data_IF_822772061521
#
_entry.id   IF_822772061521
#
_cell.length_a   1.000
_cell.length_b   1.000
_cell.length_c   1.000
_cell.angle_alpha   90.00
_cell.angle_beta   90.00
_cell.angle_gamma   90.00
#
_symmetry.space_group_name_H-M   'P 1'
#
loop_
_entity.id
_entity.type
_entity.pdbx_description
1 polymer ?
#
# COMPACT_ATOMS: atom_id res chain seq x y z
N UNK A 1 -1.66 64.90 -45.39
CA UNK A 1 -0.93 65.61 -44.01
C UNK A 1 -0.33 63.54 -43.83
N UNK A 2 1.38 63.61 -43.44
CA UNK A 2 2.24 62.62 -42.63
C UNK A 2 1.68 62.78 -41.06
N UNK A 3 2.17 62.30 -40.20
CA UNK A 3 3.44 61.29 -39.67
C UNK A 3 2.50 60.53 -38.81
N UNK A 4 2.41 59.13 -38.77
CA UNK A 4 4.09 58.31 -39.30
C UNK A 4 4.13 57.03 -38.15
N UNK A 5 4.88 56.24 -38.75
CA UNK A 5 5.87 55.34 -37.63
C UNK A 5 5.38 54.38 -36.83
N UNK A 6 5.85 53.25 -37.31
CA UNK A 6 6.38 51.56 -37.24
C UNK A 6 6.14 50.51 -37.46
N UNK A 7 6.56 49.85 -38.48
CA UNK A 7 7.10 48.32 -38.26
C UNK A 7 8.35 48.26 -37.21
N UNK A 8 8.13 47.43 -36.58
CA UNK A 8 8.82 45.82 -36.87
C UNK A 8 8.15 45.13 -36.55
N UNK A 9 7.98 43.98 -37.31
CA UNK A 9 8.35 42.33 -37.29
C UNK A 9 9.13 41.69 -36.62
N UNK A 10 9.15 40.96 -35.67
CA UNK A 10 9.60 39.69 -35.45
C UNK A 10 8.70 38.54 -34.90
N UNK A 11 8.81 37.30 -34.95
CA UNK A 11 8.96 36.47 -35.25
C UNK A 11 7.72 35.79 -34.09
N UNK A 12 6.79 34.47 -34.01
CA UNK A 12 6.65 33.69 -32.59
C UNK A 12 4.65 32.96 -33.79
N UNK A 13 5.23 32.11 -34.04
CA UNK A 13 4.38 30.79 -33.88
C UNK A 13 4.67 30.30 -32.60
N UNK A 14 3.36 29.04 -31.96
CA UNK A 14 2.07 29.04 -32.40
C UNK A 14 1.63 28.94 -30.75
N UNK A 15 0.82 30.02 -30.03
CA UNK A 15 -0.13 29.53 -28.80
C UNK A 15 -1.20 28.54 -28.89
N UNK A 16 -0.58 27.68 -29.07
CA UNK A 16 -1.23 26.50 -28.45
C UNK A 16 -1.58 26.72 -26.86
N UNK A 17 -2.62 26.54 -26.62
CA UNK A 17 -3.55 26.69 -25.79
C UNK A 17 -2.70 25.39 -24.44
N UNK A 18 -2.23 25.03 -24.57
CA UNK A 18 -1.85 24.61 -22.41
C UNK A 18 -2.22 24.42 -21.48
N UNK A 19 -3.54 24.42 -21.27
CA UNK A 19 -3.84 24.41 -19.95
C UNK A 19 -3.12 23.39 -19.29
N UNK A 20 -2.07 24.64 -18.06
CA UNK A 20 -1.38 23.52 -17.40
C UNK A 20 -2.21 24.00 -15.79
N UNK A 21 -3.14 23.15 -15.48
CA UNK A 21 -3.62 22.85 -13.95
C UNK A 21 -2.44 22.20 -13.45
N UNK A 22 -2.31 22.99 -12.14
CA UNK A 22 -1.11 22.85 -11.29
C UNK A 22 -1.88 21.17 -10.31
N UNK A 23 -1.34 20.68 -10.43
CA UNK A 23 -1.40 19.52 -9.12
C UNK A 23 0.19 19.43 -9.07
N UNK A 24 1.43 19.70 -8.12
CA UNK A 24 2.71 19.50 -7.71
C UNK A 24 2.70 18.90 -6.61
N UNK A 25 3.47 17.47 -7.64
CA UNK A 25 4.38 16.08 -6.80
C UNK A 25 5.59 16.10 -7.87
N UNK A 26 6.88 16.58 -7.08
CA UNK A 26 8.19 16.57 -7.48
C UNK A 26 8.48 15.36 -7.49
N UNK A 27 9.44 15.68 -9.07
CA UNK A 27 10.48 14.09 -9.46
C UNK A 27 11.19 13.80 -8.51
N UNK A 28 10.77 12.56 -7.48
CA UNK A 28 11.66 11.83 -6.74
C UNK A 28 12.62 11.53 -7.96
N UNK A 29 14.02 11.73 -8.32
CA UNK A 29 14.95 11.27 -8.87
C UNK A 29 15.79 10.40 -8.07
N UNK A 30 15.87 9.28 -8.33
CA UNK A 30 16.54 7.84 -7.84
C UNK A 30 17.37 6.90 -8.66
N UNK A 31 17.51 7.00 -9.70
CA UNK A 31 18.86 6.72 -9.77
C UNK A 31 18.60 5.28 -10.15
N UNK A 32 19.09 4.69 -11.51
CA UNK A 32 19.62 3.20 -12.08
C UNK A 32 18.62 2.63 -12.67
N UNK A 33 18.53 2.32 -13.72
CA UNK A 33 18.41 1.70 -14.78
C UNK A 33 17.90 -0.14 -14.38
N UNK A 34 16.43 -0.77 -14.58
CA UNK A 34 16.27 -1.20 -15.32
C UNK A 34 15.22 -1.24 -15.73
N UNK A 35 14.57 -1.59 -16.86
CA UNK A 35 13.84 -1.83 -17.81
C UNK A 35 12.38 -2.27 -17.14
N UNK A 36 11.92 -1.14 -17.01
CA UNK A 36 10.54 -1.44 -16.68
C UNK A 36 9.43 -1.03 -18.07
N UNK A 37 9.66 -2.26 -18.52
CA UNK A 37 7.81 -2.25 -19.78
C UNK A 37 6.83 -3.79 -18.68
N UNK A 38 5.97 -2.70 -18.38
CA UNK A 38 5.01 -3.17 -17.77
C UNK A 38 4.52 -2.66 -16.48
N UNK A 39 4.96 -0.71 -16.43
CA UNK A 39 3.93 -0.20 -15.79
C UNK A 39 2.47 -0.33 -15.70
N UNK A 40 2.01 -1.33 -14.88
CA UNK A 40 0.77 -1.48 -14.39
C UNK A 40 0.42 -0.10 -13.83
N UNK A 41 -0.41 0.84 -14.25
CA UNK A 41 -1.07 2.22 -13.93
C UNK A 41 -1.38 1.63 -12.23
N UNK A 42 -0.85 0.83 -11.83
CA UNK A 42 -0.88 1.13 -10.03
C UNK A 42 -1.58 2.22 -8.97
N UNK A 43 -2.92 2.73 -9.94
CA UNK A 43 -3.49 3.78 -9.28
C UNK A 43 -2.98 3.98 -8.13
N UNK A 44 -2.91 4.85 -7.90
CA UNK A 44 -2.28 5.54 -6.25
C UNK A 44 -4.19 5.77 -5.62
N UNK A 45 -4.92 4.55 -5.65
CA UNK A 45 -6.09 4.04 -4.89
C UNK A 45 -5.21 4.12 -3.40
N UNK A 46 -5.40 5.14 -2.37
CA UNK A 46 -5.30 5.10 -0.93
C UNK A 46 -6.30 3.32 -0.93
N UNK A 47 -5.46 2.28 -0.31
CA UNK A 47 -6.09 0.99 -0.83
C UNK A 47 -6.26 0.91 0.62
N UNK A 48 -7.60 1.54 1.13
CA UNK A 48 -7.95 0.46 2.24
C UNK A 48 -8.33 -0.83 1.97
N UNK A 49 -7.17 -1.42 2.99
CA UNK A 49 -6.82 -2.97 2.88
C UNK A 49 -8.22 -3.72 2.57
N UNK A 50 -9.02 -4.54 2.17
CA UNK A 50 -10.24 -5.18 1.84
C UNK A 50 -10.19 -6.54 3.12
N UNK A 51 -10.85 -6.78 3.33
CA UNK A 51 -11.37 -8.38 3.92
C UNK A 51 -10.22 -9.05 2.76
N UNK A 52 -10.47 -9.45 1.92
CA UNK A 52 -9.66 -10.22 0.55
C UNK A 52 -8.35 -9.61 0.57
N UNK A 53 -7.53 -8.84 1.15
CA UNK A 53 -6.54 -8.72 1.14
C UNK A 53 -5.77 -9.17 2.50
N UNK A 54 -6.84 -9.00 3.80
CA UNK A 54 -6.06 -9.60 4.82
C UNK A 54 -6.58 -11.26 4.90
N UNK A 55 -7.27 -11.69 3.95
CA UNK A 55 -6.87 -13.11 3.48
C UNK A 55 -6.13 -13.50 2.72
N UNK A 56 -5.58 -12.99 1.88
CA UNK A 56 -3.84 -13.27 1.22
C UNK A 56 -2.66 -13.18 2.22
N UNK A 57 -2.81 -11.98 3.03
CA UNK A 57 -1.43 -11.81 3.93
C UNK A 57 -1.73 -12.50 4.93
N UNK A 58 -3.01 -12.80 5.03
CA UNK A 58 -2.90 -14.26 6.49
C UNK A 58 -2.46 -15.83 5.98
N UNK A 59 -3.17 -16.21 4.57
CA UNK A 59 -2.70 -17.00 3.94
C UNK A 59 -0.75 -17.24 3.70
N UNK A 60 -0.58 -16.19 3.26
CA UNK A 60 0.98 -16.06 3.50
C UNK A 60 1.84 -15.82 4.48
N UNK A 61 1.22 -15.11 5.53
CA UNK A 61 1.47 -15.52 7.10
C UNK A 61 1.44 -16.64 7.46
N UNK A 62 0.84 -17.27 7.47
CA UNK A 62 0.24 -19.40 7.99
C UNK A 62 1.54 -19.58 7.18
N UNK A 63 1.73 -19.78 5.86
CA UNK A 63 2.88 -20.33 4.53
C UNK A 63 4.06 -20.18 6.18
N UNK A 64 4.39 -18.63 6.09
CA UNK A 64 5.95 -18.38 6.77
C UNK A 64 5.46 -19.09 8.13
N UNK A 65 4.86 -18.58 9.10
CA UNK A 65 4.50 -19.26 9.78
C UNK A 65 4.86 -20.94 10.37
N UNK A 66 4.27 -21.73 9.32
CA UNK A 66 4.56 -23.31 9.09
C UNK A 66 6.24 -23.15 8.67
N UNK A 67 6.76 -22.64 8.02
CA UNK A 67 7.97 -22.70 7.92
C UNK A 67 9.13 -22.50 9.01
N UNK A 68 8.61 -21.80 9.31
CA UNK A 68 9.21 -21.28 10.92
C UNK A 68 8.82 -21.96 12.05
N UNK A 69 8.35 -22.52 12.20
CA UNK A 69 7.06 -23.15 13.29
C UNK A 69 8.54 -24.04 14.53
N UNK A 70 9.57 -24.81 13.43
CA UNK A 70 10.38 -24.98 14.57
C UNK A 70 11.61 -23.92 15.04
N UNK A 71 11.42 -23.18 15.07
CA UNK A 71 12.60 -21.92 15.52
C UNK A 71 11.67 -21.00 16.45
N UNK A 72 10.37 -20.49 16.05
CA UNK A 72 9.28 -19.74 16.87
C UNK A 72 8.62 -20.19 17.60
N UNK A 73 9.19 -20.01 19.03
CA UNK A 73 8.90 -20.80 20.41
C UNK A 73 7.03 -20.23 20.74
N UNK A 74 6.54 -19.21 19.65
CA UNK A 74 5.43 -18.24 19.74
C UNK A 74 4.36 -18.94 18.41
N UNK A 75 5.12 -20.27 18.34
CA UNK A 75 3.97 -20.33 17.00
C UNK A 75 3.01 -21.05 17.12
N UNK A 76 2.14 -21.77 18.44
CA UNK A 76 0.85 -22.50 19.01
C UNK A 76 0.47 -20.77 18.42
N UNK A 77 0.81 -20.15 19.52
CA UNK A 77 0.22 -18.77 20.01
C UNK A 77 -0.33 -17.79 18.39
N UNK A 78 0.60 -18.05 17.41
CA UNK A 78 0.46 -17.30 16.07
C UNK A 78 -0.68 -17.74 15.44
N UNK A 79 -0.72 -19.29 15.62
CA UNK A 79 -1.96 -20.67 14.69
C UNK A 79 -2.70 -19.76 15.33
N UNK A 80 -3.29 -20.00 16.75
CA UNK A 80 -3.97 -19.58 17.63
C UNK A 80 -4.98 -18.10 16.72
N UNK A 81 -4.16 -17.23 16.73
CA UNK A 81 -4.60 -15.88 16.54
C UNK A 81 -4.64 -15.36 15.28
N UNK A 82 -4.03 -16.61 14.06
CA UNK A 82 -4.49 -16.50 12.55
C UNK A 82 -5.71 -17.29 12.11
N UNK A 83 -6.31 -18.16 13.00
CA UNK A 83 -7.59 -19.12 13.43
C UNK A 83 -8.77 -18.09 13.50
N UNK A 84 -8.55 -17.14 14.41
CA UNK A 84 -9.66 -15.99 14.76
C UNK A 84 -9.33 -15.02 14.07
N UNK A 85 -8.52 -14.46 13.53
CA UNK A 85 -8.84 -13.70 12.38
C UNK A 85 -9.56 -14.61 11.10
N UNK A 86 -9.58 -15.57 10.58
CA UNK A 86 -9.86 -16.68 9.95
C UNK A 86 -11.13 -16.73 9.91
N UNK A 87 -11.82 -17.42 11.20
CA UNK A 87 -13.08 -16.82 11.81
C UNK A 87 -13.93 -15.74 11.46
N UNK A 88 -13.04 -14.22 12.12
CA UNK A 88 -13.42 -12.98 11.93
C UNK A 88 -13.96 -12.95 10.37
N UNK A 89 -12.78 -13.12 9.92
CA UNK A 89 -13.53 -12.61 8.03
C UNK A 89 -14.78 -13.57 7.54
N UNK A 90 -14.82 -14.74 8.64
CA UNK A 90 -15.71 -15.43 8.10
C UNK A 90 -17.44 -15.04 8.48
N UNK A 91 -16.98 -14.81 9.64
CA UNK A 91 -18.67 -14.13 10.53
C UNK A 91 -18.88 -12.52 9.94
N UNK A 92 -20.31 -12.76 9.60
CA UNK A 92 -21.15 -11.56 9.39
C UNK A 92 -22.26 -11.07 10.67
N UNK A 93 -21.54 -9.99 11.25
CA UNK A 93 -20.80 -8.72 10.93
C UNK A 93 -19.60 -9.55 11.50
N UNK A 94 -18.56 -8.94 11.41
CA UNK A 94 -17.13 -9.26 11.87
C UNK A 94 -17.18 -8.37 13.52
N UNK A 95 -16.48 -9.18 14.40
CA UNK A 95 -16.19 -8.31 15.35
C UNK A 95 -14.99 -7.38 15.32
N UNK A 96 -15.21 -5.86 15.11
CA UNK A 96 -13.76 -5.31 15.06
C UNK A 96 -12.98 -5.10 15.88
N UNK A 97 -13.55 -4.95 17.18
CA UNK A 97 -12.41 -5.08 18.25
C UNK A 97 -11.53 -6.22 19.01
N UNK A 98 -12.01 -7.51 17.92
CA UNK A 98 -11.17 -8.66 18.23
C UNK A 98 -10.12 -8.27 17.13
N UNK A 99 -10.70 -7.60 16.13
CA UNK A 99 -9.64 -7.60 15.10
C UNK A 99 -8.60 -6.67 15.31
N UNK A 100 -8.92 -5.59 15.51
CA UNK A 100 -8.29 -4.15 16.50
C UNK A 100 -7.55 -4.57 17.20
N UNK A 101 -7.39 -5.54 18.44
CA UNK A 101 -7.20 -6.21 19.56
C UNK A 101 -5.74 -7.04 18.87
N UNK A 102 -6.16 -8.02 17.60
CA UNK A 102 -5.26 -8.86 17.05
C UNK A 102 -4.07 -8.29 16.39
N UNK A 103 -4.26 -7.66 15.59
CA UNK A 103 -3.57 -6.51 15.21
C UNK A 103 -2.79 -5.65 15.95
N UNK A 104 -3.06 -5.34 17.34
CA UNK A 104 -2.18 -4.43 18.06
C UNK A 104 -0.73 -5.81 18.55
N UNK A 105 -1.73 -6.59 19.08
CA UNK A 105 -0.64 -7.96 19.88
C UNK A 105 0.59 -8.65 18.86
N UNK A 106 -0.13 -8.69 17.14
CA UNK A 106 0.75 -9.60 16.32
C UNK A 106 2.08 -9.19 15.85
N UNK A 107 2.72 -8.07 15.66
CA UNK A 107 3.81 -6.99 16.05
C UNK A 107 4.67 -7.49 17.00
N UNK A 108 4.25 -7.25 18.39
CA UNK A 108 4.95 -7.62 19.41
C UNK A 108 5.34 -9.00 19.52
N UNK A 109 4.51 -10.26 19.14
CA UNK A 109 4.89 -11.32 19.06
C UNK A 109 5.50 -11.99 17.67
N UNK A 110 5.71 -11.17 16.55
CA UNK A 110 6.57 -11.61 15.63
C UNK A 110 7.86 -10.44 15.44
N UNK A 111 7.97 -9.53 16.27
CA UNK A 111 9.33 -8.88 16.56
C UNK A 111 10.21 -9.78 16.57
N UNK A 112 11.69 -9.43 15.73
CA UNK A 112 12.82 -10.15 15.89
C UNK A 112 12.81 -11.95 15.51
N UNK A 113 11.42 -12.05 14.61
CA UNK A 113 11.36 -13.38 13.97
C UNK A 113 11.27 -13.18 12.46
N UNK A 114 11.18 -14.63 11.65
CA UNK A 114 10.92 -14.77 10.57
C UNK A 114 10.01 -13.85 9.95
N UNK A 115 9.00 -14.13 10.53
CA UNK A 115 7.53 -13.74 10.03
C UNK A 115 7.40 -12.78 10.76
N UNK A 116 7.94 -11.48 11.42
CA UNK A 116 8.10 -9.94 11.14
C UNK A 116 7.24 -9.46 10.47
N UNK A 117 7.84 -9.31 9.23
CA UNK A 117 7.05 -8.45 8.01
C UNK A 117 5.90 -9.18 7.56
N UNK A 118 5.86 -10.57 7.48
CA UNK A 118 4.21 -10.83 7.61
C UNK A 118 3.00 -10.68 8.23
N UNK A 119 3.88 -10.69 10.12
CA UNK A 119 2.96 -10.00 10.78
C UNK A 119 2.23 -8.94 10.82
N UNK A 120 3.40 -8.07 10.74
CA UNK A 120 3.29 -6.38 10.49
C UNK A 120 2.55 -5.91 9.27
N UNK A 121 2.13 -6.34 8.25
CA UNK A 121 1.67 -6.42 6.97
C UNK A 121 0.06 -6.81 7.31
N UNK A 122 0.27 -8.19 8.22
CA UNK A 122 -1.46 -8.41 8.06
C UNK A 122 -2.07 -7.75 9.29
N UNK A 123 -0.74 -7.12 10.24
CA UNK A 123 -1.72 -5.93 11.27
C UNK A 123 -2.16 -4.58 10.78
N UNK A 124 -1.28 -3.91 9.70
CA UNK A 124 -1.47 -2.73 9.13
C UNK A 124 -3.27 -2.76 8.26
N UNK A 125 -3.02 -3.99 7.33
CA UNK A 125 -3.77 -4.62 6.66
C UNK A 125 -5.46 -4.76 7.40
N UNK A 126 -5.60 -5.68 8.78
CA UNK A 126 -6.57 -5.50 9.62
C UNK A 126 -6.67 -3.82 9.94
N UNK A 127 -6.01 -3.37 10.72
CA UNK A 127 -6.12 -1.89 10.56
C UNK A 127 -6.57 -0.46 9.74
N UNK A 128 -6.51 -0.77 8.59
CA UNK A 128 -6.55 -0.49 7.53
C UNK A 128 -7.91 -0.87 6.93
N UNK A 129 -8.63 -2.42 7.27
CA UNK A 129 -9.82 -2.77 6.85
C UNK A 129 -11.08 -2.04 7.82
N UNK A 130 -10.95 -2.09 8.97
CA UNK A 130 -11.79 -1.64 10.44
C UNK A 130 -11.60 -0.33 10.64
N UNK A 131 -10.77 0.61 9.95
CA UNK A 131 -10.59 1.91 10.35
C UNK A 131 -10.73 2.93 8.94
#
# INVERSE_FOLDING_TARGET
MMIGRRRPDPDGEPSSAIHIGGDSIAPIQNVVGRDIRGVHQSASVRHTAGPEDVRDLLTAFRTELDRHQQDLGTAPVLRGMTETIDAQLTASPPDEGVLLQLARMLPALVVGTAVQEGGQALADAITGWIG
#
